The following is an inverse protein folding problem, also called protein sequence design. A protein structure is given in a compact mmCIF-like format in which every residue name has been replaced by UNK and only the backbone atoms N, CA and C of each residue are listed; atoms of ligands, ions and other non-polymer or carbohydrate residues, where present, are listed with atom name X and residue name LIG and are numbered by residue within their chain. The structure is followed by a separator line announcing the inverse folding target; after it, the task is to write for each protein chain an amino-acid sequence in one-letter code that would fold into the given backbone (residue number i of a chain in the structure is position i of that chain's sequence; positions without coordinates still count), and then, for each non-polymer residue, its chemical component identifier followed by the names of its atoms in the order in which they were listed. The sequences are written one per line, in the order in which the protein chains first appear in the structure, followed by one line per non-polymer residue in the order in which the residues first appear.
data_IF_582316258543
#
_entry.id   IF_582316258543
#
_cell.length_a   1.000
_cell.length_b   1.000
_cell.length_c   1.000
_cell.angle_alpha   90.00
_cell.angle_beta   90.00
_cell.angle_gamma   90.00
#
_symmetry.space_group_name_H-M   'P 1'
#
loop_
_entity.id
_entity.type
_entity.pdbx_description
1 polymer ?
#
# COMPACT_ATOMS: atom_id res chain seq x y z
N UNK A 1 24.89 -9.46 -16.95
CA UNK A 1 24.42 -10.37 -17.96
C UNK A 1 24.62 -9.77 -19.54
N UNK A 2 24.58 -10.62 -20.84
CA UNK A 2 25.27 -9.97 -21.94
C UNK A 2 23.95 -9.36 -22.66
N UNK A 3 24.33 -8.23 -23.47
CA UNK A 3 23.95 -7.39 -24.48
C UNK A 3 22.80 -7.70 -25.05
N UNK A 4 22.40 -9.21 -25.54
CA UNK A 4 21.99 -9.54 -26.17
C UNK A 4 20.50 -10.10 -25.81
N UNK A 5 20.70 -10.44 -24.43
CA UNK A 5 19.14 -10.02 -23.68
C UNK A 5 18.22 -9.15 -23.35
N UNK A 6 19.01 -7.63 -23.44
CA UNK A 6 18.50 -7.09 -23.45
C UNK A 6 17.48 -6.22 -24.54
N UNK A 7 18.00 -6.97 -25.89
CA UNK A 7 16.88 -6.19 -27.23
C UNK A 7 15.97 -6.95 -27.36
N UNK A 8 16.13 -8.11 -26.03
CA UNK A 8 14.29 -8.79 -26.43
C UNK A 8 13.24 -8.07 -25.99
N UNK A 9 13.70 -7.79 -24.60
CA UNK A 9 12.47 -6.81 -23.75
C UNK A 9 11.58 -5.86 -24.87
N UNK A 10 12.83 -4.61 -25.36
CA UNK A 10 12.12 -3.48 -26.04
C UNK A 10 11.87 -3.89 -27.71
N UNK A 11 11.41 -5.30 -28.21
CA UNK A 11 11.04 -5.05 -29.76
C UNK A 11 10.11 -6.79 -30.29
N UNK A 12 9.32 -6.35 -28.42
CA UNK A 12 7.72 -7.33 -28.43
C UNK A 12 6.87 -6.46 -29.74
N UNK A 13 7.12 -7.01 -30.72
CA UNK A 13 6.06 -7.13 -31.79
C UNK A 13 4.96 -8.33 -31.39
N UNK A 14 3.69 -7.78 -31.34
CA UNK A 14 2.93 -9.04 -30.67
C UNK A 14 2.74 -9.97 -31.78
N UNK A 15 3.73 -10.92 -31.82
CA UNK A 15 3.81 -12.43 -31.72
C UNK A 15 3.73 -13.21 -30.33
N UNK A 16 2.83 -13.73 -29.86
CA UNK A 16 2.06 -14.61 -28.49
C UNK A 16 3.34 -15.70 -28.46
N UNK A 17 4.25 -15.78 -28.49
CA UNK A 17 5.35 -16.97 -28.12
C UNK A 17 6.53 -16.32 -27.13
N UNK A 18 5.89 -15.73 -25.70
CA UNK A 18 6.78 -15.94 -24.86
C UNK A 18 6.92 -17.34 -23.96
N UNK A 19 8.02 -16.97 -24.33
CA UNK A 19 8.38 -18.40 -23.43
C UNK A 19 8.37 -18.47 -21.83
N UNK A 20 8.13 -18.96 -20.85
CA UNK A 20 8.36 -19.24 -19.46
C UNK A 20 9.86 -18.63 -18.98
N UNK A 21 10.67 -19.02 -19.83
CA UNK A 21 11.64 -17.95 -19.67
C UNK A 21 11.97 -16.91 -19.77
N UNK A 22 11.40 -16.26 -20.71
CA UNK A 22 11.14 -14.60 -21.17
C UNK A 22 10.08 -14.33 -20.40
N UNK A 23 9.20 -14.72 -19.78
CA UNK A 23 8.40 -14.26 -18.53
C UNK A 23 9.23 -14.56 -17.33
N UNK A 24 10.09 -15.10 -16.60
CA UNK A 24 10.67 -15.23 -15.66
C UNK A 24 11.98 -14.23 -15.91
N UNK A 25 12.70 -13.60 -16.88
CA UNK A 25 13.43 -12.98 -16.84
C UNK A 25 12.88 -11.44 -17.53
N UNK A 26 11.48 -11.39 -17.69
CA UNK A 26 10.72 -10.40 -17.75
C UNK A 26 10.21 -9.43 -15.59
N UNK A 27 10.11 -10.95 -15.45
CA UNK A 27 10.11 -11.38 -13.76
C UNK A 27 10.85 -10.40 -12.92
N UNK A 28 12.26 -10.45 -13.91
CA UNK A 28 13.58 -10.34 -12.40
C UNK A 28 13.55 -8.68 -12.15
N UNK A 29 12.93 -8.11 -11.95
CA UNK A 29 12.19 -6.62 -11.50
C UNK A 29 11.16 -6.56 -10.84
N UNK A 30 11.53 -6.08 -9.79
CA UNK A 30 11.27 -5.28 -8.08
C UNK A 30 9.82 -4.72 -8.35
N UNK A 31 8.85 -4.67 -7.20
CA UNK A 31 7.56 -4.70 -7.01
C UNK A 31 7.18 -4.18 -5.10
N UNK A 32 6.39 -2.61 -5.24
CA UNK A 32 6.24 -2.48 -4.50
C UNK A 32 4.57 -1.45 -4.46
N UNK A 33 3.94 -1.62 -3.71
CA UNK A 33 2.41 -1.27 -4.46
C UNK A 33 2.28 0.85 -4.20
N UNK A 34 3.13 1.10 -3.19
CA UNK A 34 3.50 2.38 -3.34
C UNK A 34 3.91 3.11 -4.72
N UNK A 35 3.24 3.89 -5.15
CA UNK A 35 3.93 5.04 -6.00
C UNK A 35 4.20 6.01 -5.35
N UNK A 36 5.99 6.17 -6.24
CA UNK A 36 7.04 6.95 -5.36
C UNK A 36 6.80 8.15 -6.37
N UNK A 37 7.88 9.75 -6.06
CA UNK A 37 7.95 10.87 -6.85
C UNK A 37 8.05 10.24 -8.04
N UNK A 38 7.26 11.88 -8.76
CA UNK A 38 7.08 11.46 -10.56
C UNK A 38 7.58 10.37 -11.25
N UNK A 39 6.82 9.32 -10.78
CA UNK A 39 6.20 8.09 -11.62
C UNK A 39 5.13 8.17 -12.42
N UNK A 40 4.60 8.92 -11.82
CA UNK A 40 3.38 9.40 -12.74
C UNK A 40 3.12 10.85 -12.94
N UNK A 41 2.33 11.30 -13.89
CA UNK A 41 2.60 12.91 -14.32
C UNK A 41 1.90 13.63 -13.45
N UNK A 42 2.63 15.35 -13.00
CA UNK A 42 1.61 15.56 -12.41
C UNK A 42 0.24 15.80 -12.46
N UNK A 43 -0.35 15.89 -13.62
CA UNK A 43 -1.93 15.99 -14.48
C UNK A 43 -2.25 14.14 -13.78
N UNK A 44 -1.38 13.24 -14.17
CA UNK A 44 -2.39 11.67 -13.21
C UNK A 44 -2.49 12.10 -12.37
N UNK A 45 -1.81 12.78 -11.56
CA UNK A 45 -1.64 12.75 -9.85
C UNK A 45 -2.54 13.82 -9.71
N UNK A 46 -2.56 14.66 -10.50
CA UNK A 46 -4.26 15.88 -10.11
C UNK A 46 -5.75 15.01 -10.45
N UNK A 47 -5.66 14.68 -11.42
CA UNK A 47 -6.67 13.83 -11.77
C UNK A 47 -7.01 12.45 -10.29
N UNK A 48 -5.90 11.93 -10.18
CA UNK A 48 -6.15 10.88 -8.75
C UNK A 48 -6.52 11.39 -7.94
N UNK A 49 -6.30 12.75 -7.26
CA UNK A 49 -6.26 13.43 -5.95
C UNK A 49 -7.63 14.09 -6.18
N UNK A 50 -7.88 14.26 -7.37
CA UNK A 50 -9.82 14.61 -7.33
C UNK A 50 -10.77 13.61 -7.53
N UNK A 51 -10.57 12.54 -8.49
CA UNK A 51 -10.89 11.42 -7.83
C UNK A 51 -11.32 11.06 -6.40
N UNK A 52 -10.02 11.43 -5.63
CA UNK A 52 -9.91 10.54 -4.43
C UNK A 52 -11.31 11.90 -3.46
N UNK A 53 -11.45 13.35 -3.56
CA UNK A 53 -11.82 14.10 -2.48
C UNK A 53 -13.27 13.55 -2.33
N UNK A 54 -13.88 13.43 -3.37
CA UNK A 54 -15.26 12.85 -2.97
C UNK A 54 -15.56 11.86 -2.11
N UNK A 55 -14.42 10.78 -2.40
CA UNK A 55 -14.59 9.64 -1.81
C UNK A 55 -13.96 10.09 0.50
N UNK A 56 -12.94 11.00 0.39
CA UNK A 56 -12.74 11.41 1.30
C UNK A 56 -13.96 12.30 2.67
N UNK A 57 -14.02 12.90 1.45
CA UNK A 57 -15.34 13.69 1.88
C UNK A 57 -16.53 12.99 2.55
N UNK A 58 -16.98 12.05 1.67
CA UNK A 58 -17.71 11.08 2.49
C UNK A 58 -17.43 10.33 3.35
N UNK A 59 -16.20 9.76 3.40
CA UNK A 59 -15.88 8.99 4.34
C UNK A 59 -15.71 9.85 5.30
N UNK A 60 -15.34 11.33 5.75
CA UNK A 60 -15.00 12.05 7.09
C UNK A 60 -16.34 12.26 7.31
N UNK A 61 -17.51 12.60 6.55
CA UNK A 61 -18.56 12.70 6.84
C UNK A 61 -19.45 11.55 7.50
N UNK A 62 -19.14 10.58 6.81
CA UNK A 62 -19.76 9.29 7.78
C UNK A 62 -19.37 8.89 9.06
N UNK A 63 -17.86 9.17 9.15
CA UNK A 63 -17.12 8.64 10.00
C UNK A 63 -17.33 9.55 11.27
N UNK A 64 -17.61 11.32 11.05
CA UNK A 64 -18.02 12.54 12.03
C UNK A 64 -19.29 12.28 12.44
N UNK A 65 -20.38 11.59 11.53
CA UNK A 65 -22.00 11.53 11.74
C UNK A 65 -22.07 10.79 12.62
N UNK A 66 -21.55 9.13 12.05
CA UNK A 66 -21.79 7.82 12.59
C UNK A 66 -21.15 6.95 14.01
N UNK A 67 -19.80 7.60 14.06
CA UNK A 67 -18.98 6.93 15.15
C UNK A 67 -18.60 7.85 16.40
N UNK A 68 -18.78 7.11 17.16
CA UNK A 68 -18.76 7.89 18.53
C UNK A 68 -17.28 8.70 19.08
N UNK A 69 -17.30 9.89 19.90
CA UNK A 69 -15.83 9.84 20.15
C UNK A 69 -15.42 9.29 20.64
N UNK A 70 -15.55 8.04 21.26
CA UNK A 70 -15.28 7.51 21.94
C UNK A 70 -14.31 6.10 20.95
N UNK A 71 -14.95 6.47 19.94
CA UNK A 71 -14.37 4.92 19.17
C UNK A 71 -12.85 5.57 17.65
N UNK A 72 -13.53 7.18 17.89
CA UNK A 72 -12.38 7.55 17.18
C UNK A 72 -11.00 7.36 17.44
N UNK A 73 -10.54 7.39 18.76
CA UNK A 73 -9.05 6.55 18.58
C UNK A 73 -9.00 4.85 18.01
N UNK A 74 -9.61 4.62 18.21
CA UNK A 74 -9.47 2.80 17.07
C UNK A 74 -8.98 3.33 15.79
N UNK A 75 -9.87 4.11 15.02
CA UNK A 75 -8.90 4.47 13.52
C UNK A 75 -7.53 4.77 13.59
N UNK A 76 -7.33 5.28 14.74
CA UNK A 76 -5.82 5.78 15.07
C UNK A 76 -5.03 4.38 15.33
N UNK A 77 -5.72 3.38 15.57
CA UNK A 77 -4.53 2.39 16.36
C UNK A 77 -4.87 1.49 14.68
N UNK A 78 -6.04 1.18 14.26
CA UNK A 78 -5.96 0.86 12.84
C UNK A 78 -5.17 1.37 11.71
N UNK A 79 -5.28 2.97 12.18
CA UNK A 79 -4.07 3.26 10.80
C UNK A 79 -2.22 3.24 11.35
N UNK A 80 -2.45 3.15 12.57
CA UNK A 80 -1.02 2.39 13.59
C UNK A 80 -0.74 0.91 12.71
N UNK A 81 -1.20 0.42 13.13
CA UNK A 81 -1.50 -0.78 12.42
C UNK A 81 -1.45 -0.93 11.10
N UNK A 82 -2.17 -0.70 9.98
CA UNK A 82 -1.85 -0.76 8.70
C UNK A 82 0.06 0.21 8.31
N UNK A 83 0.21 1.13 9.08
CA UNK A 83 1.72 1.64 9.03
C UNK A 83 2.61 0.46 9.23
N UNK A 84 2.80 0.00 10.61
CA UNK A 84 3.41 -0.96 10.93
C UNK A 84 3.34 -2.40 9.88
N UNK A 85 2.19 -2.63 9.73
CA UNK A 85 2.20 -3.83 8.51
C UNK A 85 3.10 -3.55 7.16
N UNK A 86 3.01 -2.18 6.58
CA UNK A 86 3.66 -1.91 5.68
C UNK A 86 5.17 -1.65 5.45
N UNK A 87 5.53 -1.52 6.88
CA UNK A 87 7.27 -2.09 7.33
C UNK A 87 7.84 -3.47 7.03
N UNK A 88 6.73 -4.45 6.67
CA UNK A 88 7.41 -5.83 6.53
C UNK A 88 7.34 -5.86 5.36
N UNK A 89 8.65 -5.62 4.76
CA UNK A 89 8.92 -5.63 3.30
C UNK A 89 9.47 -7.15 3.39
N UNK A 90 8.47 -8.14 2.55
CA UNK A 90 8.83 -9.62 2.17
C UNK A 90 9.62 -9.59 0.65
N UNK A 91 10.70 -10.10 0.95
CA UNK A 91 11.80 -10.24 -0.03
C UNK A 91 10.98 -11.51 -0.95
N UNK A 92 11.29 -11.39 -2.50
CA UNK A 92 10.94 -12.22 -3.50
C UNK A 92 11.76 -12.30 -4.26
N UNK A 93 12.17 -13.82 -5.02
CA UNK A 93 12.82 -13.92 -5.89
C UNK A 93 12.87 -12.94 -7.22
N UNK A 94 14.04 -12.25 -7.52
CA UNK A 94 14.20 -11.35 -8.34
C UNK A 94 14.96 -10.30 -7.42
N UNK A 95 14.61 -10.19 -6.72
CA UNK A 95 15.50 -8.79 -5.46
C UNK A 95 14.57 -8.05 -5.20
N UNK A 96 12.91 -8.06 -5.74
CA UNK A 96 12.40 -7.39 -5.16
C UNK A 96 11.35 -7.82 -3.64
N UNK A 97 10.34 -6.49 -2.66
CA UNK A 97 10.06 -6.34 -1.92
C UNK A 97 8.28 -5.97 -2.27
N UNK A 98 7.48 -6.83 -1.49
CA UNK A 98 6.41 -6.32 -0.82
C UNK A 98 5.57 -6.36 0.57
N UNK A 99 4.36 -5.54 1.06
CA UNK A 99 4.01 -5.93 2.23
C UNK A 99 2.58 -5.56 2.18
N UNK A 100 1.84 -6.62 3.42
CA UNK A 100 1.04 -6.55 3.71
C UNK A 100 0.33 -4.57 4.03
N UNK A 101 -1.39 -4.59 3.63
CA UNK A 101 -2.16 -3.49 4.62
C UNK A 101 -2.78 -3.37 5.29
N UNK A 102 -3.26 -4.57 5.07
CA UNK A 102 -4.25 -4.73 6.32
C UNK A 102 -5.51 -3.79 5.89
N UNK A 103 -6.34 -3.59 4.43
CA UNK A 103 -7.02 -2.44 4.42
C UNK A 103 -8.64 -3.19 4.51
N UNK A 104 -8.09 -4.59 3.78
CA UNK A 104 -9.89 -5.64 4.34
C UNK A 104 -9.91 -5.64 5.85
N UNK A 105 -9.22 -6.09 6.88
CA UNK A 105 -9.03 -6.32 8.12
C UNK A 105 -9.52 -5.17 8.43
N UNK A 106 -8.77 -4.13 8.34
CA UNK A 106 -9.85 -2.47 9.06
C UNK A 106 -11.01 -2.15 8.44
N UNK A 107 -11.16 -2.55 7.16
CA UNK A 107 -13.14 -2.32 6.65
C UNK A 107 -13.85 -3.25 7.36
N UNK A 108 -13.34 -4.54 7.51
CA UNK A 108 -14.13 -5.34 8.34
C UNK A 108 -14.20 -4.99 9.76
N UNK A 109 -13.43 -4.54 10.80
CA UNK A 109 -13.24 -3.93 11.77
C UNK A 109 -13.75 -2.46 12.11
N UNK A 110 -13.58 -1.89 11.23
CA UNK A 110 -13.75 -0.39 11.84
C UNK A 110 -15.43 0.10 10.60
N UNK A 111 -15.64 -0.35 9.95
CA UNK A 111 -16.24 -0.10 8.28
C UNK A 111 -15.13 0.67 7.17
N UNK A 112 -15.61 0.42 5.69
CA UNK A 112 -14.74 0.66 4.54
C UNK A 112 -14.56 2.66 4.41
N UNK A 113 -15.39 3.27 5.52
CA UNK A 113 -14.94 4.62 5.31
C UNK A 113 -13.71 5.23 6.64
N UNK A 114 -14.40 4.68 7.82
CA UNK A 114 -13.34 4.61 8.69
C UNK A 114 -11.78 3.42 8.37
N UNK A 115 -11.60 2.96 7.33
CA UNK A 115 -10.45 2.17 7.43
C UNK A 115 -9.71 3.21 6.08
N UNK A 116 -10.55 3.76 5.01
CA UNK A 116 -10.43 4.99 4.15
C UNK A 116 -9.51 6.03 4.50
N UNK A 117 -9.81 6.24 5.74
CA UNK A 117 -9.47 7.46 6.35
C UNK A 117 -8.21 6.97 7.31
N UNK A 118 -8.19 6.08 7.99
CA UNK A 118 -7.10 4.71 8.72
C UNK A 118 -5.98 4.99 7.81
N UNK A 119 -6.11 4.12 6.39
CA UNK A 119 -5.41 4.35 5.77
C UNK A 119 -4.71 5.56 4.84
N UNK A 120 -5.37 6.19 4.78
CA UNK A 120 -4.81 7.82 4.12
C UNK A 120 -3.91 8.47 5.16
N UNK A 121 -4.48 8.63 6.67
CA UNK A 121 -3.49 9.20 7.11
C UNK A 121 -2.23 8.28 7.42
N UNK A 122 -2.58 6.88 7.33
CA UNK A 122 -0.66 6.21 7.90
C UNK A 122 -0.03 6.24 6.06
N UNK A 123 -0.71 6.51 4.56
CA UNK A 123 0.07 6.91 3.55
C UNK A 123 0.83 8.30 3.98
N UNK A 124 0.03 9.38 4.29
CA UNK A 124 0.55 10.81 4.50
C UNK A 124 1.73 10.52 5.44
N UNK A 125 1.91 10.10 6.50
CA UNK A 125 2.52 10.01 7.47
C UNK A 125 4.03 9.35 6.90
N UNK A 126 3.65 8.42 5.81
CA UNK A 126 4.82 7.51 5.00
C UNK A 126 5.25 8.60 4.16
N UNK A 127 4.37 9.10 3.31
CA UNK A 127 5.09 10.45 2.33
C UNK A 127 5.97 11.34 2.95
N UNK A 128 5.32 11.64 4.17
CA UNK A 128 6.16 13.41 4.50
C UNK A 128 6.93 13.05 5.54
N UNK A 129 7.31 12.08 6.56
CA UNK A 129 8.17 11.31 7.23
C UNK A 129 9.25 10.75 6.85
N UNK A 130 8.98 9.82 5.98
CA UNK A 130 9.53 8.49 5.25
C UNK A 130 9.93 8.45 3.94
N UNK A 131 9.09 9.45 3.42
CA UNK A 131 9.65 9.35 2.23
C UNK A 131 9.09 7.90 1.05
N UNK A 132 7.79 7.12 1.78
CA UNK A 132 7.67 6.21 1.25
C UNK A 132 6.55 6.26 0.63
N UNK A 133 6.62 6.43 -0.99
CA UNK A 133 5.13 7.15 -1.48
C UNK A 133 5.13 8.27 -1.78
N UNK A 134 5.00 8.69 -3.50
CA UNK A 134 5.00 10.14 -3.54
C UNK A 134 4.03 11.27 -2.89
N UNK A 135 4.61 12.50 -2.49
CA UNK A 135 3.32 13.62 -2.28
C UNK A 135 2.66 14.08 -3.16
N UNK A 136 3.37 13.87 -4.43
CA UNK A 136 2.26 14.48 -5.60
C UNK A 136 1.41 12.93 -6.13
N UNK A 137 2.20 11.79 -6.00
CA UNK A 137 1.02 10.69 -6.21
C UNK A 137 0.31 10.03 -4.81
N UNK A 138 0.41 11.08 -3.68
CA UNK A 138 -0.52 10.18 -2.16
C UNK A 138 -2.45 10.26 -3.30
N UNK A 139 -2.51 10.91 -4.07
CA UNK A 139 -4.03 10.36 -4.29
C UNK A 139 -4.51 9.42 -5.15
N UNK A 140 -3.12 8.81 -5.91
CA UNK A 140 -2.84 7.55 -6.83
C UNK A 140 -3.04 6.24 -5.16
N UNK A 141 -1.60 6.62 -4.64
CA UNK A 141 -1.55 5.44 -3.63
C UNK A 141 -3.37 5.36 -2.71
N UNK A 142 -3.14 6.93 -2.59
CA UNK A 142 -4.77 6.16 -1.48
C UNK A 142 -5.86 5.66 -2.43
N UNK A 143 -5.82 6.22 -3.71
CA UNK A 143 -6.77 5.36 -4.45
C UNK A 143 -6.98 4.19 -4.60
N UNK A 144 -5.61 3.83 -4.74
CA UNK A 144 -5.13 2.18 -4.79
C UNK A 144 -5.41 1.11 -3.37
N UNK A 145 -5.05 2.02 -2.61
CA UNK A 145 -4.83 1.56 -0.99
C UNK A 145 -5.82 1.50 0.17
N UNK A 146 -6.31 2.85 -0.05
CA UNK A 146 -6.99 3.77 1.07
C UNK A 146 -8.83 3.46 0.52
N UNK A 147 -8.81 3.08 -0.75
CA UNK A 147 -10.11 3.18 -0.99
C UNK A 147 -10.25 1.91 -2.24
N UNK A 148 -9.71 1.50 -2.89
CA UNK A 148 -9.93 0.13 -3.67
C UNK A 148 -9.85 -1.19 -2.92
N UNK A 149 -8.71 -1.47 -2.39
CA UNK A 149 -8.34 -2.07 -1.11
C UNK A 149 -9.59 -2.68 -0.05
N UNK A 150 -9.74 -1.24 0.80
CA UNK A 150 -10.72 -1.15 2.10
C UNK A 150 -12.29 -1.59 1.67
N UNK A 151 -12.69 -0.66 -0.03
CA UNK A 151 -13.69 -1.03 -0.02
C UNK A 151 -14.00 -2.56 -1.31
N UNK A 152 -13.59 -2.72 -1.75
CA UNK A 152 -14.00 -4.06 -2.14
C UNK A 152 -13.60 -4.99 -1.57
N UNK A 153 -12.74 -5.20 -0.93
CA UNK A 153 -12.45 -5.97 0.06
C UNK A 153 -13.95 -5.92 1.22
N UNK A 154 -14.55 -4.90 1.68
CA UNK A 154 -15.67 -5.26 2.57
C UNK A 154 -16.98 -5.67 1.85
N UNK A 155 -17.31 -5.33 0.82
CA UNK A 155 -17.96 -5.45 -0.12
C UNK A 155 -18.37 -6.98 -0.47
N UNK A 156 -16.84 -7.48 -0.70
CA UNK A 156 -16.83 -8.79 -1.47
C UNK A 156 -17.18 -10.00 0.23
N UNK A 157 -16.48 -9.06 1.10
CA UNK A 157 -16.44 -10.01 2.29
C UNK A 157 -18.45 -10.56 2.90
N UNK A 158 -18.86 -9.22 2.77
CA UNK A 158 -20.29 -9.10 3.00
C UNK A 158 -21.07 -9.70 2.18
N UNK A 159 -20.74 -9.93 0.55
CA UNK A 159 -21.42 -11.11 -0.08
C UNK A 159 -20.84 -12.20 0.29
N UNK A 160 -19.93 -12.79 0.84
CA UNK A 160 -19.64 -14.41 1.37
C UNK A 160 -20.01 -14.33 2.48
N UNK A 161 -19.95 -13.47 3.24
CA UNK A 161 -20.65 -13.96 4.59
C UNK A 161 -22.23 -14.59 4.48
N UNK A 162 -22.83 -13.85 3.47
CA UNK A 162 -24.22 -13.39 3.23
C UNK A 162 -25.26 -14.18 5.01
N UNK A 163 -24.92 -13.24 5.71
CA UNK A 163 -25.49 -12.96 6.79
C UNK A 163 -25.34 -14.67 7.36
N UNK A 164 -24.31 -15.04 7.16
CA UNK A 164 -24.16 -16.73 8.42
C UNK A 164 -22.86 -16.50 9.64
N UNK A 165 -23.33 -16.11 10.66
CA UNK A 165 -22.43 -15.95 11.89
C UNK A 165 -21.47 -17.65 12.42
N UNK A 166 -20.94 -18.12 11.51
CA UNK A 166 -20.52 -19.11 11.65
C UNK A 166 -18.63 -18.44 11.67
N UNK A 167 -18.14 -18.67 12.52
CA UNK A 167 -16.86 -18.81 12.51
C UNK A 167 -15.61 -18.59 11.17
N UNK A 168 -16.15 -19.94 10.89
CA UNK A 168 -15.02 -20.33 9.34
C UNK A 168 -15.55 -19.35 8.62
N UNK A 169 -16.64 -19.71 8.33
CA UNK A 169 -17.25 -19.17 7.13
C UNK A 169 -16.58 -17.37 6.96
N UNK A 170 -17.06 -16.58 8.27
CA UNK A 170 -16.75 -15.20 8.13
C UNK A 170 -14.95 -15.35 7.87
N UNK A 171 -13.85 -16.30 8.09
CA UNK A 171 -12.76 -16.48 7.87
C UNK A 171 -12.08 -16.44 6.46
N UNK A 172 -13.20 -17.38 5.92
CA UNK A 172 -12.71 -18.00 4.52
C UNK A 172 -13.09 -16.82 4.04
N UNK A 173 -14.31 -15.83 4.46
CA UNK A 173 -14.70 -14.84 3.29
C UNK A 173 -13.63 -13.79 3.41
N UNK A 174 -13.41 -13.46 4.74
CA UNK A 174 -12.17 -12.70 4.83
C UNK A 174 -10.75 -12.55 3.64
N UNK A 175 -10.31 -14.40 3.84
CA UNK A 175 -9.17 -14.57 2.73
C UNK A 175 -9.27 -14.36 1.52
N UNK A 176 -10.68 -15.01 0.87
CA UNK A 176 -11.27 -14.29 -0.16
C UNK A 176 -11.02 -13.22 -0.79
N UNK A 177 -11.74 -12.33 0.12
CA UNK A 177 -12.18 -10.94 -0.19
C UNK A 177 -10.99 -10.26 -0.33
N UNK A 178 -10.05 -10.13 0.97
CA UNK A 178 -8.78 -9.72 0.78
C UNK A 178 -7.73 -9.93 -0.09
N UNK A 179 -7.69 -11.33 -0.66
CA UNK A 179 -7.01 -11.66 -1.92
C UNK A 179 -7.28 -11.31 -2.96
N UNK A 180 -8.92 -11.17 -3.07
CA UNK A 180 -9.09 -10.67 -4.87
C UNK A 180 -9.18 -8.78 -4.62
N UNK A 181 -9.45 -8.65 -3.07
CA UNK A 181 -9.29 -6.95 -2.78
C UNK A 181 -7.60 -5.68 -3.56
N UNK A 182 -6.55 -6.50 -3.25
CA UNK A 182 -5.14 -6.41 -2.99
C UNK A 182 -4.76 -6.49 -4.52
N UNK A 183 -5.44 -8.22 -5.21
CA UNK A 183 -5.24 -7.80 -6.67
C UNK A 183 -5.70 -6.62 -7.41
N UNK A 184 -6.74 -6.46 -7.02
CA UNK A 184 -7.76 -5.48 -7.85
C UNK A 184 -6.65 -3.92 -7.80
N UNK A 185 -6.50 -3.59 -6.48
CA UNK A 185 -6.02 -2.75 -6.05
C UNK A 185 -4.60 -2.05 -6.72
N UNK A 186 -3.84 -3.43 -6.92
CA UNK A 186 -2.42 -3.93 -8.08
C UNK A 186 -3.05 -3.40 -9.58
N UNK A 187 -3.67 -4.16 -9.74
CA UNK A 187 -4.23 -4.25 -11.39
C UNK A 187 -4.37 -2.38 -11.77
N UNK A 188 -5.33 -1.67 -10.52
CA UNK A 188 -5.29 0.35 -10.74
C UNK A 188 -3.97 0.63 -10.86
N UNK A 189 -3.11 0.18 -9.94
CA UNK A 189 -1.61 1.14 -9.76
C UNK A 189 -0.71 0.53 -11.37
N UNK A 190 -0.89 -0.41 -11.85
CA UNK A 190 0.02 -0.95 -12.90
C UNK A 190 -1.07 -0.22 -13.91
N UNK A 191 -2.42 0.07 -14.14
CA UNK A 191 -2.43 0.76 -15.17
C UNK A 191 -2.40 2.20 -14.85
N UNK A 192 -2.30 2.68 -13.76
CA UNK A 192 -1.73 4.12 -13.61
C UNK A 192 -0.35 4.22 -14.02
N UNK A 193 0.32 3.35 -13.87
CA UNK A 193 1.95 3.02 -14.28
C UNK A 193 1.96 3.23 -16.07
N UNK A 194 1.41 2.35 -16.54
CA UNK A 194 1.47 1.65 -17.83
C UNK A 194 0.73 2.93 -18.57
N UNK A 195 0.29 3.62 -18.37
CA UNK A 195 -0.86 4.35 -18.96
C UNK A 195 0.45 5.75 -19.57
N UNK A 196 1.12 6.20 -18.32
CA UNK A 196 2.06 6.98 -18.20
C UNK A 196 2.84 7.35 -19.98
N UNK A 197 3.77 5.90 -20.61
CA UNK A 197 4.37 6.37 -21.73
C UNK A 197 3.57 6.24 -22.62
N UNK A 198 2.00 5.99 -22.70
CA UNK A 198 1.08 6.22 -23.79
C UNK A 198 0.71 7.64 -23.99
N UNK A 199 0.12 8.65 -22.78
CA UNK A 199 0.07 9.94 -22.48
C UNK A 199 1.22 11.10 -22.40
N UNK A 200 2.28 10.86 -22.11
CA UNK A 200 3.22 11.77 -21.62
C UNK A 200 4.86 10.86 -21.76
N UNK A 201 4.86 11.88 -24.04
CA UNK A 201 6.04 11.54 -24.51
C UNK A 201 6.63 12.72 -24.67
N UNK A 202 8.31 12.61 -25.10
CA UNK A 202 9.03 13.78 -25.56
C UNK A 202 8.72 13.93 -27.20
N UNK A 203 9.23 14.76 -27.90
CA UNK A 203 9.61 14.80 -29.62
C UNK A 203 10.02 13.39 -29.86
N UNK A 204 11.03 12.46 -29.11
CA UNK A 204 11.57 11.53 -29.92
C UNK A 204 11.04 10.03 -28.95
N UNK A 205 9.77 10.33 -28.65
CA UNK A 205 8.89 9.05 -28.01
C UNK A 205 9.31 8.13 -27.03
N UNK A 206 10.40 9.54 -25.86
CA UNK A 206 10.88 8.34 -25.18
C UNK A 206 9.62 9.00 -24.09
N UNK A 207 9.66 8.64 -22.94
CA UNK A 207 8.81 8.44 -22.29
C UNK A 207 9.02 9.17 -21.04
N UNK A 208 8.01 10.54 -20.27
CA UNK A 208 8.68 11.84 -19.72
C UNK A 208 8.27 11.28 -18.18
N UNK A 209 7.39 10.05 -17.77
CA UNK A 209 7.52 9.40 -16.70
C UNK A 209 7.82 8.23 -16.53
N UNK A 210 7.19 7.46 -15.99
CA UNK A 210 6.99 5.87 -15.88
C UNK A 210 7.10 5.38 -17.04
N UNK A 211 8.29 4.51 -17.42
CA UNK A 211 8.62 3.74 -19.30
C UNK A 211 8.01 2.78 -19.54
N UNK A 212 7.23 1.85 -18.69
CA UNK A 212 6.95 0.79 -18.57
C UNK A 212 5.20 0.69 -19.60
N UNK A 213 4.83 0.21 -20.39
CA UNK A 213 3.87 0.26 -21.07
C UNK A 213 2.82 -0.86 -20.57
N UNK A 214 1.97 -0.92 -20.57
CA UNK A 214 0.31 -1.59 -20.02
C UNK A 214 0.91 -2.95 -20.16
N UNK A 215 1.62 -3.27 -21.26
CA UNK A 215 1.88 -4.98 -21.63
C UNK A 215 3.46 -5.30 -20.33
N UNK A 216 3.36 -4.10 -20.14
CA UNK A 216 4.66 -4.36 -18.88
C UNK A 216 4.90 -4.60 -17.58
N UNK A 217 3.42 -3.48 -17.37
CA UNK A 217 3.16 -2.87 -15.85
C UNK A 217 2.60 -3.94 -15.65
N UNK A 218 1.17 -4.28 -16.18
CA UNK A 218 -0.13 -4.86 -16.29
C UNK A 218 0.71 -6.67 -15.15
N UNK A 219 1.50 -7.34 -16.75
CA UNK A 219 1.78 -8.92 -15.82
C UNK A 219 2.75 -9.15 -14.57
N UNK A 220 3.77 -7.53 -14.35
CA UNK A 220 4.30 -7.66 -13.69
C UNK A 220 3.76 -7.56 -12.27
N UNK A 221 2.79 -6.49 -12.06
CA UNK A 221 2.35 -6.31 -10.92
C UNK A 221 1.70 -7.41 -10.89
N UNK A 222 0.40 -7.90 -11.17
CA UNK A 222 -0.17 -8.85 -11.32
C UNK A 222 0.05 -10.04 -10.95
N UNK A 223 1.36 -10.64 -11.53
CA UNK A 223 1.72 -11.89 -11.61
C UNK A 223 2.63 -12.19 -9.80
N UNK A 224 3.14 -11.24 -9.63
CA UNK A 224 3.49 -10.77 -8.12
C UNK A 224 2.28 -10.98 -6.77
N UNK A 225 1.48 -10.30 -7.01
CA UNK A 225 0.09 -9.68 -6.46
C UNK A 225 -0.50 -11.42 -6.51
N UNK A 226 -0.72 -11.96 -7.37
CA UNK A 226 -1.75 -13.24 -7.33
C UNK A 226 -1.08 -14.45 -6.97
N UNK A 227 0.37 -14.56 -7.08
CA UNK A 227 1.34 -15.14 -7.00
C UNK A 227 1.54 -15.05 -5.30
N UNK A 228 1.93 -14.18 -4.49
CA UNK A 228 2.71 -14.07 -3.72
C UNK A 228 1.90 -12.75 -2.66
N UNK A 229 1.28 -11.84 -2.65
CA UNK A 229 1.25 -10.68 -2.06
C UNK A 229 -0.53 -10.61 -1.68
N UNK A 230 -0.69 -11.04 -2.88
CA UNK A 230 -2.13 -11.53 -2.35
C UNK A 230 -2.73 -12.77 -1.46
N UNK A 231 -1.73 -13.53 -0.83
CA UNK A 231 -1.62 -14.31 0.04
C UNK A 231 -1.16 -14.00 1.19
N UNK A 232 -0.17 -12.96 1.18
CA UNK A 232 0.27 -12.61 2.58
C UNK A 232 -1.08 -12.02 2.98
N UNK A 233 -1.50 -10.78 1.84
CA UNK A 233 -2.59 -10.05 2.27
C UNK A 233 -3.67 -10.71 3.07
N UNK A 234 -4.01 -11.87 2.39
CA UNK A 234 -5.55 -12.87 3.32
C UNK A 234 -4.66 -13.41 4.43
N UNK A 235 -3.82 -13.97 4.40
CA UNK A 235 -3.20 -14.58 5.29
C UNK A 235 -3.20 -13.20 6.63
N UNK A 236 -2.44 -12.42 6.52
CA UNK A 236 -1.99 -11.47 7.55
C UNK A 236 -3.67 -10.89 8.09
N UNK A 237 -4.90 -10.75 7.21
CA UNK A 237 -5.87 -10.23 7.16
C UNK A 237 -6.41 -11.36 7.89
N UNK A 238 -6.75 -12.44 7.79
CA UNK A 238 -7.70 -13.71 8.16
C UNK A 238 -6.82 -14.16 9.77
N UNK A 239 -5.48 -14.09 9.56
CA UNK A 239 -4.51 -14.67 10.76
C UNK A 239 -4.89 -13.72 11.96
N UNK A 240 -4.98 -12.29 11.82
CA UNK A 240 -5.06 -11.56 12.61
C UNK A 240 -6.86 -11.52 13.08
N UNK A 241 -7.52 -11.71 12.28
CA UNK A 241 -9.41 -11.58 12.49
C UNK A 241 -9.25 -12.85 13.24
N UNK A 242 -8.63 -14.14 13.06
CA UNK A 242 -8.84 -15.40 13.95
C UNK A 242 -8.27 -15.13 15.05
N UNK A 243 -7.45 -14.76 15.18
CA UNK A 243 -7.03 -13.94 16.61
C UNK A 243 -7.77 -13.43 17.79
N UNK A 244 -8.57 -12.31 16.70
CA UNK A 244 -8.98 -11.14 17.82
C UNK A 244 -10.89 -12.00 17.91
N UNK A 245 -11.24 -12.98 17.32
CA UNK A 245 -12.58 -14.21 17.49
C UNK A 245 -11.88 -14.53 18.88
N UNK A 246 -10.99 -14.96 19.00
CA UNK A 246 -10.56 -16.33 19.93
C UNK A 246 -10.45 -15.22 21.28
N UNK A 247 -9.76 -13.89 21.06
CA UNK A 247 -9.20 -13.09 22.33
C UNK A 247 -10.34 -12.45 22.75
N UNK A 248 -11.26 -11.83 22.08
CA UNK A 248 -12.33 -10.68 22.05
C UNK A 248 -13.10 -11.11 20.99
N UNK A 249 -13.95 -11.74 21.20
CA UNK A 249 -14.87 -11.73 20.21
C UNK A 249 -15.93 -10.48 20.18
N UNK A 250 -16.37 -10.05 21.31
CA UNK A 250 -16.82 -9.11 21.10
C UNK A 250 -16.73 -8.03 20.50
N UNK A 251 -15.20 -7.60 20.40
CA UNK A 251 -14.63 -6.79 19.23
C UNK A 251 -14.98 -6.05 17.86
N UNK A 252 -14.88 -7.89 17.22
CA UNK A 252 -15.50 -8.11 15.98
C UNK A 252 -16.99 -8.16 15.63
N UNK A 253 -17.79 -8.36 16.58
CA UNK A 253 -19.44 -8.88 16.51
C UNK A 253 -19.69 -7.40 17.36
N UNK A 254 -19.79 -6.80 18.27
CA UNK A 254 -20.13 -5.85 18.89
C UNK A 254 -19.00 -4.48 19.54
N UNK A 255 -18.16 -3.73 18.42
CA UNK A 255 -17.70 -2.34 18.46
C UNK A 255 -17.38 -1.81 20.69
N UNK A 256 -16.97 -2.93 20.71
CA UNK A 256 -17.08 -2.18 22.72
C UNK A 256 -14.92 -2.13 22.85
N UNK A 257 -14.99 -1.32 24.00
CA UNK A 257 -13.83 -0.29 24.18
C UNK A 257 -12.93 -1.13 24.78
N UNK A 258 -12.59 -2.68 24.43
CA UNK A 258 -11.76 -3.11 25.58
C UNK A 258 -10.14 -2.98 24.54
N UNK A 259 -9.02 -2.85 24.28
CA UNK A 259 -7.83 -2.33 23.34
C UNK A 259 -6.77 -3.35 23.69
N UNK A 260 -7.18 -3.83 24.87
CA UNK A 260 -5.16 -4.67 25.07
C UNK A 260 -5.13 -5.55 24.22
N UNK A 261 -5.65 -6.65 23.42
CA UNK A 261 -5.16 -7.32 22.40
C UNK A 261 -4.61 -6.74 21.28
N UNK A 262 -5.72 -5.83 21.05
CA UNK A 262 -5.11 -4.81 19.99
C UNK A 262 -3.17 -4.48 19.83
N UNK A 263 -3.43 -3.59 20.85
CA UNK A 263 -2.39 -2.84 21.29
C UNK A 263 -1.31 -4.13 21.43
N UNK A 264 -1.36 -4.84 22.20
CA UNK A 264 -0.50 -6.31 22.42
C UNK A 264 0.01 -6.47 20.69
N UNK A 265 -0.64 -6.54 19.68
CA UNK A 265 -0.52 -7.17 18.54
C UNK A 265 0.32 -6.08 17.91
N UNK A 266 0.29 -5.15 18.07
CA UNK A 266 0.89 -3.91 17.33
C UNK A 266 2.22 -4.03 18.37
N UNK A 267 2.40 -4.04 19.35
CA UNK A 267 3.69 -4.06 20.44
C UNK A 267 4.51 -5.26 19.59
N UNK A 268 3.50 -6.43 18.98
CA UNK A 268 4.50 -7.68 18.40
C UNK A 268 4.75 -7.05 17.18
N UNK A 269 4.19 -6.55 16.59
CA UNK A 269 4.13 -6.06 14.82
C UNK A 269 5.21 -5.32 15.07
N UNK A 270 5.47 -4.14 16.06
CA UNK A 270 6.88 -2.85 16.33
C UNK A 270 8.20 -3.82 16.89
N UNK A 271 8.17 -4.82 17.39
CA UNK A 271 9.08 -5.70 17.97
C UNK A 271 9.38 -6.75 16.55
N UNK A 272 8.71 -7.00 15.65
CA UNK A 272 9.26 -7.69 14.55
C UNK A 272 9.32 -6.84 13.26
N UNK A 273 9.22 -5.89 13.01
CA UNK A 273 9.45 -4.73 11.94
C UNK A 273 11.22 -4.46 11.56
N UNK A 274 12.08 -4.58 12.41
CA UNK A 274 13.14 -5.62 11.81
C UNK A 274 13.36 -6.53 10.96
N UNK A 275 12.40 -7.00 10.72
CA UNK A 275 12.27 -8.12 9.76
C UNK A 275 12.02 -7.86 8.35
N UNK A 276 11.77 -6.72 8.20
CA UNK A 276 11.22 -5.87 6.95
C UNK A 276 12.32 -5.55 6.40
N UNK A 277 13.50 -5.10 6.66
CA UNK A 277 15.20 -4.72 6.65
C UNK A 277 16.01 -6.23 6.00
N UNK A 278 14.97 -7.26 6.11
CA UNK A 278 15.72 -8.43 5.07
C UNK A 278 15.46 -8.43 4.02
N UNK A 279 14.63 -7.88 3.44
CA UNK A 279 14.58 -7.64 1.96
C UNK A 279 15.26 -6.40 1.53
N UNK A 280 16.42 -6.70 0.52
CA UNK A 280 17.92 -5.79 0.31
C UNK A 280 17.30 -5.35 -1.14
N UNK A 281 16.39 -5.62 -1.58
CA UNK A 281 15.85 -5.19 -3.12
C UNK A 281 14.81 -3.99 -3.19
N UNK A 282 15.25 -2.79 -3.68
CA UNK A 282 14.42 -1.62 -4.28
C UNK A 282 12.86 -2.26 -4.83
N UNK A 283 11.88 -1.51 -4.66
CA UNK A 283 10.59 -2.17 -5.36
C UNK A 283 10.53 -1.50 -6.81
N UNK A 284 9.48 -2.29 -7.30
CA UNK A 284 9.07 -1.64 -8.44
C UNK A 284 8.78 -0.60 -8.66
N UNK A 285 9.07 0.43 -9.93
CA UNK A 285 8.46 1.33 -9.75
C UNK A 285 9.15 2.54 -8.79
N UNK A 286 10.28 1.61 -8.01
CA UNK A 286 10.89 3.10 -6.88
C UNK A 286 12.51 2.69 -7.20
N UNK A 287 12.33 2.35 -8.52
CA UNK A 287 14.05 2.93 -9.06
C UNK A 287 14.58 4.12 -8.71
N UNK A 288 16.05 4.29 -8.48
CA UNK A 288 16.80 5.51 -8.71
C UNK A 288 17.38 5.83 -10.15
N UNK A 289 17.87 6.78 -9.88
CA UNK A 289 18.04 7.53 -11.69
C UNK A 289 19.41 6.18 -11.99
N UNK A 290 20.04 5.85 -11.33
CA UNK A 290 21.16 5.12 -11.64
C UNK A 290 20.51 3.74 -11.90
N UNK A 291 19.87 3.35 -11.02
CA UNK A 291 18.87 2.05 -11.49
C UNK A 291 18.16 1.87 -13.17
N UNK A 292 17.46 3.18 -12.90
CA UNK A 292 16.90 3.65 -14.33
C UNK A 292 17.80 3.69 -15.45
N UNK A 293 19.15 4.07 -15.07
CA UNK A 293 19.91 4.20 -16.43
C UNK A 293 20.52 2.90 -16.93
N UNK A 294 20.31 1.73 -15.90
CA UNK A 294 21.03 0.01 -16.25
C UNK A 294 20.03 -0.61 -16.51
N UNK A 295 18.55 0.42 -16.08
CA UNK A 295 17.56 -0.52 -17.01
C UNK A 295 16.92 -0.79 -18.11
N UNK A 296 17.06 0.81 -18.35
CA UNK A 296 16.31 1.70 -19.37
C UNK A 296 17.54 1.97 -20.46
N UNK A 297 18.75 2.57 -19.72
CA UNK A 297 19.47 3.73 -20.48
C UNK A 297 19.52 5.07 -20.79
N UNK A 298 18.48 5.56 -19.78
CA UNK A 298 17.95 6.88 -19.92
C UNK A 298 17.26 6.89 -18.69
N UNK A 299 17.25 8.44 -17.78
CA UNK A 299 16.12 8.26 -16.49
C UNK A 299 15.27 9.54 -17.47
N UNK A 300 14.15 9.28 -17.58
CA UNK A 300 12.43 10.04 -18.24
C UNK A 300 12.96 11.68 -17.11
N UNK A 301 12.86 12.48 -18.40
CA UNK A 301 13.19 13.68 -18.19
C UNK A 301 11.71 14.52 -16.98
N UNK A 302 10.60 13.96 -16.89
CA UNK A 302 10.03 14.24 -16.06
C UNK A 302 10.45 13.77 -14.92
N UNK A 303 10.97 12.54 -14.38
CA UNK A 303 11.02 12.02 -13.53
C UNK A 303 12.62 12.74 -12.58
N UNK A 304 13.50 12.99 -13.62
CA UNK A 304 15.19 14.12 -13.24
C UNK A 304 14.92 15.48 -12.76
N UNK A 305 13.65 16.39 -13.47
CA UNK A 305 13.59 17.66 -13.36
C UNK A 305 12.13 17.78 -12.40
N UNK A 306 11.59 16.39 -11.73
CA UNK A 306 10.20 16.40 -10.83
C UNK A 306 10.00 17.05 -9.84
N UNK A 307 9.30 17.33 -9.18
CA UNK A 307 9.35 17.72 -8.01
C UNK A 307 10.13 17.00 -6.72
N UNK A 308 10.50 17.76 -6.32
CA UNK A 308 11.53 17.01 -5.13
C UNK A 308 11.16 17.31 -3.58
N UNK A 309 10.86 16.36 -2.51
CA UNK A 309 10.86 16.92 -1.64
C UNK A 309 11.63 15.92 -0.36
N UNK A 310 12.23 16.05 0.63
CA UNK A 310 13.14 16.04 1.39
C UNK A 310 12.22 15.54 2.81
N UNK A 311 12.33 14.09 3.18
CA UNK A 311 11.61 13.64 3.73
C UNK A 311 12.50 13.91 5.46
N UNK A 312 11.99 13.73 6.73
CA UNK A 312 12.80 14.25 7.55
C UNK A 312 13.48 12.68 8.43
N UNK A 313 13.14 11.66 7.66
CA UNK A 313 13.68 10.15 8.12
C UNK A 313 13.51 9.10 6.66
N UNK A 314 14.11 9.86 5.73
CA UNK A 314 14.20 9.14 4.02
C UNK A 314 14.45 7.45 4.55
N UNK A 315 13.70 6.78 3.93
CA UNK A 315 13.59 5.32 3.68
C UNK A 315 13.61 4.64 5.44
N UNK A 316 12.74 5.20 6.35
CA UNK A 316 13.01 5.05 7.64
C UNK A 316 14.53 5.01 8.67
N UNK A 317 15.77 5.29 7.86
CA UNK A 317 17.02 5.88 8.28
C UNK A 317 17.29 7.20 8.68
N UNK A 318 18.11 7.54 9.54
CA UNK A 318 18.70 8.48 10.13
C UNK A 318 20.43 8.58 9.94
N UNK A 319 20.96 9.77 9.47
CA UNK A 319 22.52 9.44 9.09
C UNK A 319 23.27 9.08 10.26
N UNK A 320 24.05 8.22 10.24
CA UNK A 320 24.99 7.96 11.66
C UNK A 320 24.43 7.30 12.70
N UNK A 321 23.31 6.98 12.47
CA UNK A 321 22.65 5.75 13.26
C UNK A 321 22.93 4.41 12.41
N UNK A 322 22.55 3.44 13.43
CA UNK A 322 22.17 1.95 13.34
C UNK A 322 20.88 1.82 12.44
N UNK A 323 20.78 1.18 11.13
CA UNK A 323 19.32 0.81 10.40
C UNK A 323 18.60 0.36 11.56
N UNK A 324 18.73 -0.93 11.88
CA UNK A 324 18.00 -1.69 12.78
C UNK A 324 17.33 -0.68 13.81
N UNK A 325 17.98 0.43 14.66
CA UNK A 325 18.05 1.47 15.56
C UNK A 325 16.68 2.49 15.39
N UNK A 326 17.40 3.04 13.65
CA UNK A 326 16.42 4.15 13.26
C UNK A 326 15.28 3.44 12.65
N UNK A 327 14.76 2.04 12.12
CA UNK A 327 13.97 1.41 11.70
C UNK A 327 12.65 1.23 12.83
N UNK A 328 13.28 0.61 14.29
CA UNK A 328 12.63 0.74 15.60
C UNK A 328 11.97 2.20 15.52
N UNK A 329 12.87 3.34 15.84
CA UNK A 329 12.63 4.26 15.95
C UNK A 329 11.43 5.29 14.78
N UNK A 330 11.59 4.66 14.01
CA UNK A 330 10.39 5.32 13.12
C UNK A 330 8.84 4.62 12.94
N UNK A 331 9.29 3.55 13.06
CA UNK A 331 7.94 2.94 13.81
C UNK A 331 7.73 3.50 14.89
N UNK A 332 8.06 3.55 15.91
CA UNK A 332 7.74 4.11 17.51
C UNK A 332 6.76 5.62 16.90
N UNK A 333 7.67 6.18 16.24
CA UNK A 333 7.58 7.94 16.01
C UNK A 333 5.69 7.62 14.85
N UNK A 334 5.52 7.13 13.77
CA UNK A 334 4.92 6.80 13.09
C UNK A 334 3.96 6.23 13.84
N UNK A 335 4.00 5.12 14.89
CA UNK A 335 2.66 4.65 15.69
C UNK A 335 2.32 5.88 16.50
N UNK A 336 3.23 6.56 17.18
CA UNK A 336 2.78 7.61 18.51
C UNK A 336 2.31 8.62 17.84
N UNK A 337 2.54 9.04 16.15
CA UNK A 337 1.90 10.29 16.04
C UNK A 337 0.56 10.02 15.59
N UNK A 338 0.17 8.76 14.83
CA UNK A 338 -1.36 8.18 14.28
C UNK A 338 -2.07 8.02 15.68
N UNK A 339 -1.63 7.84 16.82
CA UNK A 339 -2.62 7.52 17.76
C UNK A 339 -2.65 8.57 18.77
N UNK A 340 -1.96 9.69 18.81
CA UNK A 340 -2.10 11.03 19.56
C UNK A 340 -2.92 12.34 18.56
N UNK A 341 -2.80 11.81 17.28
CA UNK A 341 -3.43 12.39 16.45
C UNK A 341 -4.71 11.99 16.07
N UNK A 342 -4.98 10.85 16.13
CA UNK A 342 -6.70 10.85 16.45
C UNK A 342 -6.98 10.57 17.96
N UNK A 343 -6.38 10.66 18.77
CA UNK A 343 -6.77 10.87 20.37
C UNK A 343 -7.15 12.10 20.33
N UNK A 344 -6.25 13.03 19.79
CA UNK A 344 -6.44 14.52 19.73
C UNK A 344 -7.88 15.05 18.68
N UNK A 345 -8.50 14.56 17.94
CA UNK A 345 -9.50 14.83 17.23
C UNK A 345 -10.81 14.18 18.00
N UNK A 346 -10.63 13.03 18.77
CA UNK A 346 -11.40 12.55 20.18
C UNK A 346 -11.90 13.85 20.57
N UNK A 347 -10.59 14.28 22.00
CA UNK A 347 -10.80 14.83 22.88
C UNK A 347 -11.86 16.25 21.86
N UNK A 348 -10.84 16.87 21.03
CA UNK A 348 -11.67 17.89 20.86
C UNK A 348 -13.34 17.84 20.54
N UNK A 349 -13.75 16.80 19.26
CA UNK A 349 -15.26 16.49 19.26
C UNK A 349 -15.94 16.44 20.46
N UNK A 350 -15.09 15.61 21.68
CA UNK A 350 -15.88 15.94 23.02
C UNK A 350 -16.45 16.97 23.73
N UNK A 351 -15.35 17.86 23.26
CA UNK A 351 -15.74 19.63 23.91
C UNK A 351 -16.65 20.02 23.31
N UNK A 352 -17.07 19.87 21.84
CA UNK A 352 -17.77 20.64 21.08
C UNK A 352 -19.11 19.83 21.16
N UNK A 353 -19.54 18.35 21.32
CA UNK A 353 -20.78 17.71 21.75
C UNK A 353 -21.47 18.01 23.18
#
# INVERSE_FOLDING_TARGET
MSLDTWFFCYNIDIDLKLTLNDIILCIGGFYNMHIPENYLSPSTCAVMTVAMAPVWYKASKHVKENLDSDKLPMIGVGAAFSFVAMMFNIPIVGGSSGHAIGGTLLAILLGPDAACIAISVALLIQAILFGDGGILAFGANCFNMAFILPFVGYYLYKLFVGGKEKKSRKLISAFIASYVAINIAALAAAIEFGIQPILFNDASGNALYCPYSLSVSIPAMMVEHLLLFGFVEAIFTTGVLGYLYQTKPNLVDTNTKTNNPVYLLLGVLIALVPLGLIAQGTAWGEWSNEELIEQIGYVPSGMQNGFSFESIMPDYSLNGLPEVFTYYLSAIIGVAILIVLFKMISTMKKKHA
#
